data_IF_371334569077
#
_entry.id   IF_371334569077
#
_cell.length_a   1.000
_cell.length_b   1.000
_cell.length_c   1.000
_cell.angle_alpha   90.00
_cell.angle_beta   90.00
_cell.angle_gamma   90.00
#
_symmetry.space_group_name_H-M   'P 1'
#
loop_
_entity.id
_entity.type
_entity.pdbx_description
1 polymer ?
#
# COMPACT_ATOMS: atom_id res chain seq x y z
N UNK A 1 -17.36 68.49 28.90
CA UNK A 1 -17.99 67.35 27.96
C UNK A 1 -16.64 66.38 27.59
N UNK A 2 -16.62 65.02 28.36
CA UNK A 2 -15.40 64.21 28.06
C UNK A 2 -15.81 63.36 27.21
N UNK A 3 -15.64 62.87 25.96
CA UNK A 3 -15.83 61.61 24.96
C UNK A 3 -14.57 60.69 25.23
N UNK A 4 -15.04 59.95 25.88
CA UNK A 4 -14.90 58.26 26.04
C UNK A 4 -14.62 57.43 24.63
N UNK A 5 -13.49 57.27 24.14
CA UNK A 5 -13.24 56.34 23.13
C UNK A 5 -13.12 55.01 23.57
N UNK A 6 -14.20 54.18 23.37
CA UNK A 6 -14.16 52.49 23.71
C UNK A 6 -13.44 52.34 22.30
N UNK A 7 -12.06 51.44 22.31
CA UNK A 7 -11.41 50.37 21.36
C UNK A 7 -12.14 49.04 21.80
N UNK A 8 -12.77 48.54 20.62
CA UNK A 8 -13.27 47.32 21.04
C UNK A 8 -11.95 46.54 20.07
N UNK A 9 -11.33 45.84 20.54
CA UNK A 9 -10.30 44.84 20.46
C UNK A 9 -11.14 43.44 19.86
N UNK A 10 -11.55 43.22 18.27
CA UNK A 10 -11.66 41.93 17.83
C UNK A 10 -10.55 41.10 18.17
N UNK A 11 -10.66 40.42 19.32
CA UNK A 11 -9.53 38.83 18.78
C UNK A 11 -9.82 37.91 17.79
N UNK A 12 -9.63 38.10 16.69
CA UNK A 12 -9.37 37.02 15.38
C UNK A 12 -8.58 36.14 16.49
N UNK A 13 -9.93 34.91 16.63
CA UNK A 13 -9.22 33.75 17.09
C UNK A 13 -8.96 32.99 15.38
N UNK A 14 -8.02 32.82 14.95
CA UNK A 14 -7.17 32.08 14.10
C UNK A 14 -7.46 30.46 14.34
N UNK A 15 -8.52 29.98 14.42
CA UNK A 15 -8.84 28.35 14.71
C UNK A 15 -7.51 28.02 13.20
N UNK A 16 -6.57 27.49 14.78
CA UNK A 16 -5.71 26.23 14.32
C UNK A 16 -6.13 25.37 13.68
N UNK A 17 -7.25 24.49 13.17
CA UNK A 17 -7.16 23.53 12.48
C UNK A 17 -5.67 22.52 12.31
N UNK A 18 -5.79 22.19 13.44
CA UNK A 18 -4.64 21.20 13.82
C UNK A 18 -4.95 19.67 12.95
N UNK A 19 -4.08 19.59 12.25
CA UNK A 19 -4.35 18.31 11.51
C UNK A 19 -4.91 17.33 12.47
N UNK A 20 -5.98 16.77 12.05
CA UNK A 20 -6.85 15.73 13.01
C UNK A 20 -5.39 14.26 12.52
N UNK A 21 -5.27 13.23 14.07
CA UNK A 21 -4.81 12.55 14.31
C UNK A 21 -5.96 11.78 14.67
N UNK A 22 -5.66 10.29 14.40
CA UNK A 22 -6.52 9.22 15.16
C UNK A 22 -5.75 7.77 15.06
N UNK A 23 -5.53 7.19 16.16
CA UNK A 23 -4.88 5.75 16.49
C UNK A 23 -5.98 4.89 15.64
N UNK A 24 -6.04 4.20 14.63
CA UNK A 24 -7.27 3.41 14.03
C UNK A 24 -6.57 2.18 14.74
N UNK A 25 -5.24 1.49 14.68
CA UNK A 25 -5.25 0.37 15.40
C UNK A 25 -3.54 0.22 16.25
N UNK A 26 -4.05 -0.54 17.45
CA UNK A 26 -3.23 -0.06 18.93
C UNK A 26 -2.37 -1.38 19.52
N UNK A 27 -1.54 -1.45 19.64
CA UNK A 27 -0.59 -2.90 20.19
C UNK A 27 -1.19 -2.92 21.25
N UNK A 28 -1.58 -4.51 21.48
CA UNK A 28 -1.87 -5.08 22.40
C UNK A 28 -3.83 -4.87 22.98
N UNK A 29 -4.35 -4.44 21.90
CA UNK A 29 -5.92 -4.18 22.16
C UNK A 29 -6.36 -5.33 20.79
N UNK A 30 -7.90 -5.39 20.84
CA UNK A 30 -8.40 -5.87 20.21
C UNK A 30 -8.31 -7.65 19.71
N UNK A 31 -7.56 -8.14 20.56
CA UNK A 31 -6.83 -9.66 20.71
C UNK A 31 -5.54 -9.54 19.57
N UNK A 32 -4.37 -8.24 19.32
CA UNK A 32 -4.07 -9.08 18.66
C UNK A 32 -2.49 -8.21 19.48
N UNK A 33 -1.06 -8.68 19.53
CA UNK A 33 0.19 -7.84 20.06
C UNK A 33 0.85 -6.75 19.01
N UNK A 34 0.33 -6.90 17.87
CA UNK A 34 0.63 -5.92 17.31
C UNK A 34 0.22 -5.48 15.77
N UNK A 35 0.11 -4.76 15.44
CA UNK A 35 -0.46 -4.21 13.88
C UNK A 35 0.47 -3.79 12.80
N UNK A 36 0.36 -4.39 11.58
CA UNK A 36 1.53 -3.95 10.46
C UNK A 36 0.48 -3.91 9.54
N UNK A 37 1.91 -3.17 8.54
CA UNK A 37 1.06 -3.70 7.05
C UNK A 37 0.18 -2.91 6.90
N UNK A 38 -0.52 -1.28 7.12
CA UNK A 38 -1.34 -0.52 6.50
C UNK A 38 -1.82 -0.55 5.06
N UNK A 39 -2.76 -0.68 4.99
CA UNK A 39 -3.71 -0.85 3.49
C UNK A 39 -4.67 0.69 3.44
N UNK A 40 -5.15 1.36 2.87
CA UNK A 40 -6.57 2.31 2.96
C UNK A 40 -7.19 2.59 1.65
N UNK A 41 -8.38 2.15 1.42
CA UNK A 41 -9.13 3.07 0.23
C UNK A 41 -10.69 3.88 1.04
N UNK A 42 -10.76 4.75 -0.10
CA UNK A 42 -12.05 5.31 0.44
C UNK A 42 -12.98 4.54 -0.82
N UNK A 43 -14.34 4.78 -0.13
CA UNK A 43 -15.75 4.12 -1.20
C UNK A 43 -16.53 4.80 -1.76
N UNK A 44 -17.08 4.81 -2.89
CA UNK A 44 -17.81 5.86 -3.52
C UNK A 44 -18.77 6.53 -2.66
N UNK A 45 -19.32 5.70 -1.68
CA UNK A 45 -19.99 6.75 -0.35
C UNK A 45 -19.66 7.48 0.48
N UNK A 46 -17.85 7.45 0.30
CA UNK A 46 -16.96 8.35 1.51
C UNK A 46 -16.80 7.57 2.82
N UNK A 47 -16.93 6.34 2.80
CA UNK A 47 -16.22 5.77 3.72
C UNK A 47 -15.47 5.53 3.70
N UNK A 48 -14.62 5.23 4.44
CA UNK A 48 -13.02 4.61 4.36
C UNK A 48 -13.10 3.24 4.95
N UNK A 49 -12.35 2.26 4.23
CA UNK A 49 -11.41 1.07 5.02
C UNK A 49 -10.28 1.07 4.96
N UNK A 50 -9.86 0.68 6.15
CA UNK A 50 -8.85 0.16 6.49
C UNK A 50 -7.92 -1.04 7.08
N UNK A 51 -7.25 -1.53 6.55
CA UNK A 51 -6.80 -2.92 6.51
C UNK A 51 -5.52 -2.83 7.19
N UNK A 52 -5.68 -4.04 7.56
CA UNK A 52 -3.96 -4.20 8.85
C UNK A 52 -3.34 -5.70 8.49
N UNK A 53 -2.28 -6.31 8.68
CA UNK A 53 -2.72 -7.69 9.78
C UNK A 53 -2.45 -7.47 10.90
N UNK A 54 -3.12 -8.37 11.65
CA UNK A 54 -3.15 -8.02 13.51
C UNK A 54 -2.44 -9.71 13.32
N UNK A 55 -1.57 -9.35 14.11
CA UNK A 55 -0.35 -10.26 14.79
C UNK A 55 -0.52 -10.73 15.92
N UNK A 56 -1.13 -11.89 16.15
CA UNK A 56 -1.37 -12.16 17.72
C UNK A 56 -0.43 -12.12 18.49
N UNK A 57 0.44 -13.16 18.39
CA UNK A 57 1.74 -13.09 19.32
C UNK A 57 3.02 -12.47 19.56
N UNK A 58 2.95 -11.40 18.59
CA UNK A 58 4.22 -10.70 18.30
C UNK A 58 4.37 -9.74 17.07
N UNK A 59 5.52 -8.98 17.06
CA UNK A 59 6.17 -8.82 15.97
C UNK A 59 6.63 -9.34 14.49
N UNK A 60 6.72 -10.58 15.17
CA UNK A 60 7.71 -11.49 13.57
C UNK A 60 6.23 -11.22 12.60
N UNK A 61 7.27 -11.12 11.46
CA UNK A 61 6.15 -11.75 9.72
C UNK A 61 5.69 -13.40 9.19
N UNK A 62 5.91 -14.30 10.22
CA UNK A 62 5.44 -15.32 10.08
C UNK A 62 4.65 -15.58 11.76
N UNK A 63 3.68 -16.41 12.07
CA UNK A 63 2.87 -16.90 12.74
C UNK A 63 1.43 -16.73 12.60
N UNK A 64 0.64 -16.62 13.82
CA UNK A 64 -0.65 -16.18 14.25
C UNK A 64 -0.83 -15.31 13.62
N UNK A 65 -1.29 -14.33 12.09
CA UNK A 65 -1.17 -13.29 11.68
C UNK A 65 -2.81 -13.22 10.86
N UNK A 66 -3.72 -12.53 11.26
CA UNK A 66 -4.82 -12.36 10.53
C UNK A 66 -4.72 -10.93 9.97
N UNK A 67 -5.71 -10.94 8.89
CA UNK A 67 -6.07 -9.98 8.25
C UNK A 67 -7.04 -9.63 8.70
N UNK A 68 -6.83 -7.98 9.03
CA UNK A 68 -8.33 -6.90 9.78
C UNK A 68 -8.47 -5.84 9.14
N UNK A 69 -9.93 -5.80 9.38
CA UNK A 69 -10.68 -4.10 8.98
C UNK A 69 -11.12 -3.48 9.71
N UNK A 70 -11.08 -1.90 9.67
CA UNK A 70 -11.76 -1.13 10.13
C UNK A 70 -12.49 -0.50 9.20
N UNK A 71 -13.75 0.86 9.68
CA UNK A 71 -14.75 1.41 8.56
C UNK A 71 -14.53 2.67 9.31
N UNK A 72 -14.57 3.80 8.99
CA UNK A 72 -14.88 5.27 9.30
C UNK A 72 -15.99 5.50 8.14
N UNK A 73 -16.64 6.12 9.16
CA UNK A 73 -18.12 7.16 8.29
C UNK A 73 -18.14 8.17 7.93
N UNK A 74 -17.40 9.13 8.80
CA UNK A 74 -16.84 9.99 9.09
C UNK A 74 -15.41 10.58 8.85
N UNK A 75 -14.99 10.15 7.61
CA UNK A 75 -13.37 11.37 7.31
C UNK A 75 -12.40 10.53 7.62
N UNK A 76 -12.29 9.53 8.55
CA UNK A 76 -11.65 8.87 9.40
C UNK A 76 -11.16 9.52 11.02
N UNK A 77 -12.33 10.35 11.64
CA UNK A 77 -12.85 11.06 12.92
C UNK A 77 -12.92 9.48 14.12
N UNK A 78 -13.61 8.62 14.05
CA UNK A 78 -13.67 7.63 14.29
C UNK A 78 -14.02 6.11 13.49
N UNK A 79 -13.95 5.15 13.91
CA UNK A 79 -13.55 3.92 13.59
C UNK A 79 -14.10 2.69 14.21
N UNK A 80 -14.69 1.82 13.27
CA UNK A 80 -15.32 0.95 14.28
C UNK A 80 -14.57 0.14 14.61
N UNK A 81 -14.99 -1.10 15.58
CA UNK A 81 -14.24 -2.22 16.00
C UNK A 81 -14.12 -2.99 14.81
N UNK A 82 -12.81 -4.13 15.39
CA UNK A 82 -11.96 -4.62 14.45
C UNK A 82 -13.10 -5.78 13.93
N UNK A 83 -12.80 -5.89 12.52
CA UNK A 83 -13.23 -6.94 11.67
C UNK A 83 -12.22 -7.79 11.48
N UNK A 84 -11.90 -8.98 12.17
CA UNK A 84 -11.23 -9.85 11.04
C UNK A 84 -11.98 -10.84 9.91
N UNK A 85 -11.38 -10.61 8.67
CA UNK A 85 -11.37 -10.97 7.34
C UNK A 85 -10.97 -12.12 7.00
N UNK A 86 -9.48 -12.82 7.45
CA UNK A 86 -9.07 -13.91 7.23
C UNK A 86 -8.12 -14.20 8.40
N UNK A 87 -8.87 -15.20 8.84
CA UNK A 87 -7.82 -16.16 9.66
C UNK A 87 -7.39 -18.05 9.61
N UNK A 88 -6.23 -18.04 9.93
CA UNK A 88 -5.90 -19.71 9.56
C UNK A 88 -4.75 -20.03 10.37
N UNK A 89 -5.97 -19.76 11.73
CA UNK A 89 -5.31 -20.12 12.81
C UNK A 89 -3.90 -19.56 13.44
N UNK A 90 -2.76 -20.56 13.01
CA UNK A 90 -1.00 -20.54 13.80
C UNK A 90 -0.35 -19.76 12.04
N UNK A 91 -1.61 -19.73 11.19
CA UNK A 91 -0.63 -19.52 9.76
C UNK A 91 -0.56 -17.76 9.26
N UNK A 92 0.23 -17.31 8.56
CA UNK A 92 0.36 -15.87 8.29
C UNK A 92 -1.06 -15.64 6.90
N UNK A 93 -1.82 -14.72 6.99
CA UNK A 93 -2.64 -13.92 6.01
C UNK A 93 -1.72 -12.69 5.96
N UNK A 94 -1.64 -12.33 5.51
CA UNK A 94 -1.06 -11.02 5.33
C UNK A 94 -1.03 -10.43 3.67
N UNK A 95 -0.89 -8.99 4.10
CA UNK A 95 -0.25 -7.92 2.35
C UNK A 95 -1.49 -7.92 1.88
N UNK A 96 -1.84 -7.14 2.55
CA UNK A 96 -3.32 -6.72 2.16
C UNK A 96 -3.20 -5.79 1.17
N UNK A 97 -4.16 -6.36 0.17
CA UNK A 97 -3.91 -5.02 -1.35
C UNK A 97 -5.66 -4.96 -1.61
N UNK A 98 -6.36 -3.54 -1.26
CA UNK A 98 -7.49 -3.69 -1.61
C UNK A 98 -7.23 -2.54 -2.48
N UNK A 99 -8.87 -2.45 -3.28
CA UNK A 99 -9.14 -1.91 -4.23
C UNK A 99 -10.62 -1.69 -4.53
N UNK A 100 -11.04 -0.50 -5.32
CA UNK A 100 -12.58 -0.57 -5.63
C UNK A 100 -12.59 -0.42 -7.65
N UNK A 101 -13.17 -1.68 -7.49
CA UNK A 101 -14.05 -1.55 -8.99
C UNK A 101 -14.82 -0.77 -9.19
N UNK A 102 -15.30 -0.25 -9.76
CA UNK A 102 -16.27 1.28 -10.29
C UNK A 102 -16.18 0.88 -11.65
N UNK A 103 -16.31 0.09 -12.47
CA UNK A 103 -16.45 -0.13 -13.88
C UNK A 103 -17.47 -1.74 -13.79
N UNK A 104 -17.77 -2.12 -13.03
CA UNK A 104 -18.48 -3.37 -12.99
C UNK A 104 -19.62 -3.45 -13.35
N UNK A 105 -20.42 -3.69 -14.08
CA UNK A 105 -21.49 -3.46 -14.70
C UNK A 105 -23.24 -3.73 -14.39
N UNK A 106 -22.83 -5.02 -13.64
CA UNK A 106 -23.68 -5.71 -12.61
C UNK A 106 -23.78 -5.20 -11.21
N UNK A 107 -22.39 -4.33 -10.65
CA UNK A 107 -22.80 -3.66 -9.65
C UNK A 107 -21.98 -1.52 -9.46
N UNK A 108 -22.77 -1.42 -10.01
CA UNK A 108 -22.54 0.31 -10.40
C UNK A 108 -22.54 0.76 -8.91
N UNK A 109 -22.50 0.77 -7.99
CA UNK A 109 -22.39 1.10 -6.43
C UNK A 109 -20.73 1.04 -6.68
N UNK A 110 -19.72 0.00 -7.07
CA UNK A 110 -18.17 -0.47 -6.97
C UNK A 110 -18.39 -2.13 -6.38
N UNK A 111 -17.56 -2.62 -6.39
CA UNK A 111 -16.86 -3.40 -5.66
C UNK A 111 -16.17 -3.73 -4.99
N UNK A 112 -15.80 -4.03 -3.82
CA UNK A 112 -14.65 -4.02 -2.74
C UNK A 112 -13.42 -5.23 -3.53
N UNK A 113 -12.83 -5.47 -4.22
CA UNK A 113 -11.65 -6.30 -4.00
C UNK A 113 -10.43 -6.85 -2.86
N UNK A 114 -10.03 -7.65 -2.38
CA UNK A 114 -9.18 -7.52 -1.45
C UNK A 114 -8.06 -8.83 -1.91
N UNK A 115 -6.67 -8.74 -2.49
CA UNK A 115 -6.03 -9.39 -2.65
C UNK A 115 -5.29 -9.10 -1.25
N UNK A 116 -4.79 -10.81 -1.11
CA UNK A 116 -3.67 -10.90 -0.08
C UNK A 116 -2.83 -12.18 -0.47
N UNK A 117 -1.94 -12.51 0.78
CA UNK A 117 -1.06 -13.27 1.05
C UNK A 117 -1.31 -14.80 1.96
N UNK A 118 -1.06 -15.83 1.56
CA UNK A 118 -0.92 -16.88 3.06
C UNK A 118 0.73 -17.11 2.78
N UNK A 119 1.07 -17.49 3.93
CA UNK A 119 2.35 -18.55 4.05
C UNK A 119 2.14 -19.05 5.44
N UNK A 120 2.58 -20.53 5.12
CA UNK A 120 2.59 -21.92 5.98
C UNK A 120 4.45 -21.70 6.54
N UNK A 121 5.49 -20.73 6.32
CA UNK A 121 6.98 -20.75 7.07
C UNK A 121 7.37 -19.05 6.94
N UNK A 122 8.21 -19.33 7.66
CA UNK A 122 9.21 -17.79 7.91
C UNK A 122 9.47 -17.17 6.22
N UNK A 123 9.76 -16.22 5.76
CA UNK A 123 10.32 -15.59 4.59
C UNK A 123 11.29 -16.73 4.16
N UNK A 124 12.56 -16.66 4.65
CA UNK A 124 13.59 -17.31 4.67
C UNK A 124 13.58 -18.92 4.20
N UNK A 125 12.95 -19.43 5.36
CA UNK A 125 12.74 -20.86 5.03
C UNK A 125 11.62 -21.40 3.49
N UNK A 126 10.70 -20.63 3.35
CA UNK A 126 9.75 -20.03 2.05
C UNK A 126 11.26 -20.23 0.62
N UNK A 127 11.77 -19.03 1.03
CA UNK A 127 13.16 -18.66 -0.40
C UNK A 127 13.72 -20.03 -0.19
N UNK A 128 14.22 -20.81 0.89
CA UNK A 128 14.94 -22.12 0.52
C UNK A 128 14.02 -23.37 0.08
N UNK A 129 12.75 -23.34 0.01
CA UNK A 129 11.98 -23.78 -0.17
C UNK A 129 11.41 -25.13 0.45
N UNK A 130 10.93 -24.73 1.84
CA UNK A 130 10.36 -25.26 2.81
C UNK A 130 9.70 -24.69 3.42
N UNK A 131 8.67 -24.15 2.64
CA UNK A 131 7.33 -23.72 2.96
C UNK A 131 6.42 -23.25 0.99
N UNK A 132 5.21 -22.63 1.40
CA UNK A 132 5.12 -21.34 0.05
C UNK A 132 4.21 -20.44 0.45
N UNK A 133 4.44 -19.66 -0.24
CA UNK A 133 3.40 -18.36 -0.27
C UNK A 133 2.37 -17.92 -1.32
N UNK A 134 1.06 -18.31 -1.01
CA UNK A 134 0.08 -18.64 -1.86
C UNK A 134 -0.79 -17.08 -2.23
N UNK A 135 -1.27 -16.28 -3.75
CA UNK A 135 -2.36 -15.63 -3.54
C UNK A 135 -3.72 -15.94 -3.45
N UNK A 136 -3.97 -14.99 -2.80
CA UNK A 136 -6.05 -15.19 -2.76
C UNK A 136 -6.61 -13.77 -3.04
N UNK A 137 -8.01 -13.78 -3.11
CA UNK A 137 -8.86 -12.98 -3.45
C UNK A 137 -9.98 -13.16 -3.28
N UNK A 138 -10.57 -11.78 -2.58
CA UNK A 138 -11.98 -12.18 -1.83
C UNK A 138 -12.44 -10.79 -2.39
N UNK A 139 -13.83 -10.88 -2.64
CA UNK A 139 -14.64 -9.45 -3.22
C UNK A 139 -15.91 -9.38 -1.84
N UNK A 140 -15.97 -7.81 -1.80
CA UNK A 140 -17.36 -7.68 -1.09
C UNK A 140 -18.45 -7.15 -2.34
N UNK A 141 -19.45 -7.21 -2.61
CA UNK A 141 -20.30 -6.45 -3.53
C UNK A 141 -21.03 -5.68 -2.45
N UNK A 142 -21.16 -5.31 -1.29
CA UNK A 142 -21.58 -4.25 -0.62
C UNK A 142 -21.04 -3.46 0.42
N UNK A 143 -19.61 -3.18 -0.64
CA UNK A 143 -18.87 -1.92 -0.10
C UNK A 143 -18.11 -2.38 1.19
N UNK A 144 -17.65 -3.60 1.43
CA UNK A 144 -16.90 -4.42 2.23
C UNK A 144 -18.07 -4.25 4.18
N UNK A 145 -19.04 -4.80 3.45
CA UNK A 145 -19.49 -4.95 4.90
C UNK A 145 -20.09 -6.43 4.85
N UNK A 146 -19.82 -7.31 3.68
CA UNK A 146 -19.97 -8.86 4.02
C UNK A 146 -19.42 -9.31 2.61
N UNK A 147 -18.22 -10.37 3.00
CA UNK A 147 -17.14 -10.57 1.88
C UNK A 147 -17.79 -12.06 1.73
N UNK A 148 -17.31 -12.53 0.14
CA UNK A 148 -17.13 -13.69 -0.33
C UNK A 148 -16.00 -14.41 0.77
N UNK A 149 -16.78 -16.10 -0.11
CA UNK A 149 -15.07 -16.77 0.51
C UNK A 149 -14.13 -16.57 -0.53
N UNK A 150 -12.70 -16.84 0.07
CA UNK A 150 -11.45 -16.20 -0.47
C UNK A 150 -11.14 -17.04 -1.95
N UNK A 151 -10.99 -16.64 -3.06
CA UNK A 151 -10.58 -17.58 -4.04
C UNK A 151 -9.16 -17.69 -3.98
N UNK A 152 -8.50 -19.05 -4.47
CA UNK A 152 -6.57 -19.18 -4.35
C UNK A 152 -6.35 -18.78 -6.21
N UNK A 153 -5.59 -17.97 -6.52
CA UNK A 153 -5.47 -17.39 -7.76
C UNK A 153 -4.10 -17.70 -7.53
N UNK A 154 -3.17 -18.18 -7.13
CA UNK A 154 -2.03 -18.57 -6.94
C UNK A 154 -1.19 -18.82 -8.31
N UNK A 155 -2.48 -19.75 -8.86
CA UNK A 155 -1.62 -20.57 -10.30
C UNK A 155 -1.70 -19.47 -11.35
N UNK A 156 -2.44 -18.07 -11.61
CA UNK A 156 -2.37 -17.31 -12.40
C UNK A 156 -1.31 -15.77 -11.87
N UNK A 157 -0.94 -16.03 -10.77
CA UNK A 157 0.30 -14.71 -10.49
C UNK A 157 1.19 -14.92 -9.53
N UNK A 158 1.22 -16.27 -9.46
CA UNK A 158 2.81 -17.13 -8.96
C UNK A 158 3.21 -18.11 -9.69
N UNK A 159 4.03 -18.23 -10.03
CA UNK A 159 4.88 -19.71 -10.52
C UNK A 159 5.85 -20.57 -9.57
N UNK A 160 5.33 -21.03 -8.46
CA UNK A 160 6.06 -21.80 -7.87
C UNK A 160 6.23 -23.19 -8.42
N UNK A 161 7.55 -23.77 -8.04
CA UNK A 161 7.77 -24.60 -7.90
C UNK A 161 8.26 -25.80 -6.70
N UNK A 162 7.21 -26.19 -6.14
CA UNK A 162 7.35 -27.12 -4.77
C UNK A 162 6.46 -27.94 -4.84
N UNK A 163 6.73 -29.29 -5.54
CA UNK A 163 5.35 -30.21 -6.05
C UNK A 163 5.22 -31.31 -4.59
N UNK A 164 5.94 -31.14 -3.39
CA UNK A 164 5.77 -31.97 -2.58
C UNK A 164 4.59 -30.81 -1.50
N UNK A 165 4.41 -29.78 -1.60
CA UNK A 165 3.45 -29.25 -1.41
C UNK A 165 1.90 -29.17 -1.68
N UNK A 166 2.75 -28.86 -3.14
CA UNK A 166 0.91 -29.13 -4.09
C UNK A 166 1.38 -29.55 -5.15
N UNK A 167 0.87 -30.85 -6.06
CA UNK A 167 1.84 -31.41 -6.78
C UNK A 167 1.05 -30.22 -8.57
N UNK A 168 0.49 -29.52 -8.40
CA UNK A 168 0.57 -28.35 -9.78
C UNK A 168 1.11 -27.34 -9.34
N UNK A 169 1.90 -27.55 -8.32
CA UNK A 169 3.45 -26.28 -8.22
C UNK A 169 4.36 -26.93 -9.05
N UNK A 170 4.82 -26.53 -10.59
CA UNK A 170 5.39 -27.67 -11.21
C UNK A 170 6.27 -26.38 -12.08
N UNK A 171 6.01 -25.12 -11.82
CA UNK A 171 6.89 -24.11 -12.48
C UNK A 171 8.49 -23.84 -12.89
N UNK A 172 8.83 -24.16 -13.51
CA UNK A 172 10.30 -24.29 -14.19
C UNK A 172 11.16 -22.81 -13.89
N UNK A 173 10.34 -21.90 -13.86
CA UNK A 173 10.53 -20.26 -13.73
C UNK A 173 11.07 -20.45 -11.44
N UNK A 174 10.88 -21.46 -11.26
CA UNK A 174 10.92 -21.48 -9.37
C UNK A 174 10.83 -20.47 -8.65
N UNK A 175 9.86 -19.52 -8.45
CA UNK A 175 9.15 -18.58 -7.63
C UNK A 175 9.05 -18.91 -6.44
N UNK A 176 9.57 -19.01 -5.29
CA UNK A 176 9.98 -19.24 -3.86
C UNK A 176 9.14 -18.51 -3.36
N UNK A 177 9.83 -17.17 -3.04
CA UNK A 177 8.32 -16.23 -2.04
C UNK A 177 7.83 -14.99 -3.22
N UNK A 178 6.81 -14.51 -2.57
CA UNK A 178 5.51 -13.54 -3.58
C UNK A 178 5.13 -13.35 -2.19
N UNK A 179 4.24 -12.06 -2.95
CA UNK A 179 4.26 -11.16 -2.52
C UNK A 179 3.23 -9.76 -3.07
N UNK A 180 2.28 -9.73 -2.46
CA UNK A 180 1.56 -8.62 -3.25
C UNK A 180 2.10 -7.10 -2.35
N UNK A 181 2.13 -6.33 -3.34
CA UNK A 181 2.45 -4.74 -2.92
C UNK A 181 3.26 -4.31 -1.41
N UNK A 182 2.71 -4.34 0.07
CA UNK A 182 1.76 -3.84 0.51
C UNK A 182 1.11 -2.37 0.19
N UNK A 183 -0.07 -1.94 0.36
CA UNK A 183 -1.03 -0.91 0.24
C UNK A 183 -2.17 -1.30 -0.50
N UNK A 184 -2.50 -0.08 -0.99
CA UNK A 184 -3.76 -0.76 -2.22
C UNK A 184 -3.51 -0.64 -3.37
N UNK A 185 -4.21 -1.84 -3.96
CA UNK A 185 -3.90 -1.62 -5.78
C UNK A 185 -4.87 -0.72 -6.32
N UNK A 186 -4.93 -0.39 -7.46
CA UNK A 186 -5.44 0.67 -8.42
C UNK A 186 -6.32 -0.11 -9.96
N UNK A 187 -7.61 1.09 -9.75
CA UNK A 187 -7.94 0.76 -10.85
C UNK A 187 -8.27 1.73 -12.29
N UNK A 188 -7.32 1.38 -13.53
CA UNK A 188 -7.19 2.18 -14.57
C UNK A 188 -8.98 3.28 -14.79
N UNK A 189 -8.68 4.49 -14.50
CA UNK A 189 -9.80 5.05 -14.17
C UNK A 189 -10.22 5.70 -16.05
N UNK A 190 -9.23 6.02 -16.97
CA UNK A 190 -9.05 6.72 -18.37
C UNK A 190 -8.17 5.63 -18.98
N UNK A 191 -8.26 6.42 -20.21
CA UNK A 191 -7.68 5.88 -21.66
C UNK A 191 -8.33 4.06 -22.25
N UNK A 192 -7.14 3.73 -22.39
CA UNK A 192 -7.14 2.65 -23.12
C UNK A 192 -7.71 1.38 -22.62
N UNK A 193 -7.18 1.14 -20.96
CA UNK A 193 -6.81 0.27 -19.99
C UNK A 193 -7.93 0.59 -18.99
N UNK A 194 -9.05 1.57 -19.70
CA UNK A 194 -10.33 1.78 -18.44
C UNK A 194 -10.90 0.92 -17.81
N UNK A 195 -11.38 0.56 -16.45
CA UNK A 195 -11.63 -0.95 -16.20
C UNK A 195 -10.40 -1.99 -15.21
N UNK A 196 -9.23 -1.94 -16.24
CA UNK A 196 -7.97 -2.49 -15.92
C UNK A 196 -7.62 -2.57 -14.12
N UNK A 197 -7.84 -3.17 -13.35
CA UNK A 197 -7.14 -3.51 -12.03
C UNK A 197 -5.86 -3.90 -12.36
N UNK A 198 -5.22 -3.37 -11.61
CA UNK A 198 -3.64 -3.11 -11.36
C UNK A 198 -2.75 -3.85 -9.81
N UNK A 199 -2.35 -4.85 -9.59
CA UNK A 199 -2.00 -4.73 -8.36
C UNK A 199 -0.36 -5.35 -8.53
N UNK A 200 0.38 -4.66 -8.03
CA UNK A 200 1.67 -4.89 -8.09
C UNK A 200 2.40 -6.06 -7.12
N UNK A 201 3.28 -6.39 -7.41
CA UNK A 201 4.04 -7.75 -6.37
C UNK A 201 5.02 -8.00 -6.45
N UNK A 202 5.40 -8.85 -5.80
CA UNK A 202 7.34 -9.10 -6.06
C UNK A 202 7.32 -11.00 -5.50
N UNK A 203 8.50 -11.35 -6.26
CA UNK A 203 8.82 -12.81 -6.45
C UNK A 203 10.47 -12.72 -5.71
N UNK A 204 10.80 -13.98 -5.26
CA UNK A 204 12.07 -14.38 -5.89
C UNK A 204 12.32 -15.77 -6.46
N UNK A 205 13.30 -15.49 -7.24
CA UNK A 205 13.46 -16.65 -8.07
C UNK A 205 14.92 -17.89 -7.47
N UNK A 206 14.34 -18.41 -7.85
CA UNK A 206 15.54 -19.96 -7.24
C UNK A 206 15.58 -19.72 -5.47
N UNK A 207 16.83 -20.46 -4.95
CA UNK A 207 17.56 -20.15 -3.68
C UNK A 207 17.98 -18.59 -3.57
N UNK A 208 18.04 -18.36 -2.48
CA UNK A 208 17.94 -17.22 -1.52
C UNK A 208 19.75 -16.85 -1.94
N UNK A 209 19.88 -15.33 -2.58
CA UNK A 209 21.26 -15.10 -3.03
C UNK A 209 21.55 -13.79 -1.89
N UNK A 210 22.65 -13.35 -2.04
CA UNK A 210 23.87 -12.06 -1.38
C UNK A 210 22.76 -11.31 -1.67
N UNK A 211 22.56 -10.47 -0.55
CA UNK A 211 21.85 -8.75 -0.74
C UNK A 211 20.23 -9.48 -1.18
N UNK A 212 19.64 -10.45 -1.34
CA UNK A 212 18.51 -10.70 -1.89
C UNK A 212 17.90 -9.92 -3.82
N UNK A 213 19.19 -10.90 -3.95
CA UNK A 213 19.55 -10.54 -5.54
C UNK A 213 18.58 -11.34 -6.19
N UNK A 214 18.03 -11.99 -5.71
CA UNK A 214 17.03 -13.16 -6.53
C UNK A 214 15.73 -12.43 -6.26
N UNK A 215 15.42 -11.29 -5.62
CA UNK A 215 13.90 -10.88 -5.87
C UNK A 215 13.61 -9.92 -6.64
N UNK A 216 12.47 -10.01 -7.65
CA UNK A 216 12.32 -9.34 -8.85
C UNK A 216 10.94 -8.62 -8.13
N UNK A 217 10.36 -7.25 -8.47
CA UNK A 217 9.15 -6.54 -8.17
C UNK A 217 8.52 -7.00 -9.91
N UNK A 218 7.08 -7.27 -9.51
CA UNK A 218 6.63 -6.99 -11.00
C UNK A 218 4.95 -6.67 -10.52
N UNK A 219 3.84 -6.78 -11.32
CA UNK A 219 2.75 -6.54 -10.59
C UNK A 219 2.00 -8.08 -11.89
N UNK A 220 0.46 -7.50 -11.31
CA UNK A 220 -0.56 -8.47 -12.33
C UNK A 220 -2.10 -8.13 -12.51
N UNK A 221 -2.67 -8.12 -13.34
CA UNK A 221 -3.93 -7.24 -13.87
C UNK A 221 -4.78 -7.92 -13.98
N UNK A 222 -6.24 -7.43 -14.00
CA UNK A 222 -7.49 -8.05 -14.95
C UNK A 222 -8.32 -7.33 -15.80
N UNK A 223 -8.90 -8.02 -16.80
CA UNK A 223 -9.35 -7.17 -17.41
C UNK A 223 -11.10 -7.49 -17.62
N UNK A 224 -11.72 -8.52 -16.70
CA UNK A 224 -12.62 -9.15 -16.83
C UNK A 224 -13.48 -9.57 -15.71
N UNK A 225 -13.27 -8.68 -14.26
CA UNK A 225 -13.89 -8.87 -13.16
C UNK A 225 -12.80 -9.59 -11.95
N UNK A 226 -12.14 -9.95 -12.47
CA UNK A 226 -10.82 -10.86 -11.66
C UNK A 226 -11.12 -12.58 -12.16
N UNK A 227 -11.77 -12.94 -13.17
CA UNK A 227 -11.98 -14.18 -13.58
C UNK A 227 -10.79 -14.17 -13.79
N UNK A 228 -9.72 -13.76 -15.11
CA UNK A 228 -8.63 -14.44 -14.97
C UNK A 228 -7.60 -13.36 -14.66
N UNK A 229 -5.86 -13.68 -15.00
CA UNK A 229 -4.98 -12.23 -14.24
C UNK A 229 -3.90 -12.46 -15.20
N UNK A 230 -3.52 -11.64 -15.88
CA UNK A 230 -1.96 -11.77 -16.69
C UNK A 230 -0.92 -10.80 -15.50
N UNK A 231 -0.11 -11.36 -15.72
CA UNK A 231 1.44 -11.03 -15.15
C UNK A 231 2.00 -9.96 -16.40
N UNK A 232 2.34 -9.25 -14.90
CA UNK A 232 3.61 -8.11 -16.40
C UNK A 232 4.95 -8.58 -16.29
N UNK A 233 5.84 -8.21 -17.02
CA UNK A 233 7.54 -8.19 -16.77
C UNK A 233 7.89 -7.99 -15.82
N UNK A 234 8.89 -8.14 -15.08
CA UNK A 234 9.54 -8.09 -14.01
C UNK A 234 10.61 -7.23 -14.02
N UNK A 235 10.60 -5.91 -13.12
CA UNK A 235 11.56 -5.28 -13.03
C UNK A 235 13.08 -5.72 -13.17
N UNK A 236 13.68 -5.00 -14.12
CA UNK A 236 15.21 -5.58 -14.70
C UNK A 236 16.21 -4.99 -13.27
N UNK A 237 15.80 -4.60 -12.25
CA UNK A 237 16.91 -4.08 -10.78
C UNK A 237 16.51 -5.39 -10.05
N UNK A 238 17.80 -6.00 -10.03
CA UNK A 238 17.75 -7.41 -9.03
C UNK A 238 17.64 -6.53 -7.60
N UNK A 239 16.82 -7.13 -6.85
CA UNK A 239 16.51 -7.17 -5.33
C UNK A 239 15.49 -5.89 -5.60
N UNK A 240 14.58 -5.41 -6.61
CA UNK A 240 13.29 -5.25 -6.31
C UNK A 240 12.35 -5.99 -6.10
N UNK A 241 11.61 -5.13 -4.99
CA UNK A 241 10.51 -5.73 -3.78
C UNK A 241 9.01 -5.18 -3.95
N UNK A 242 9.17 -4.64 -2.44
CA UNK A 242 7.69 -4.29 -2.32
C UNK A 242 7.43 -2.80 -3.10
N UNK A 243 5.97 -3.30 -4.01
CA UNK A 243 5.56 -2.36 -4.59
C UNK A 243 4.19 -1.52 -4.79
N UNK A 244 3.81 -0.54 -5.23
CA UNK A 244 2.50 0.49 -5.40
C UNK A 244 2.38 0.91 -6.65
N UNK A 245 1.67 1.45 -7.16
CA UNK A 245 1.34 1.70 -8.43
C UNK A 245 0.25 2.68 -8.55
N UNK A 246 0.03 3.52 -9.48
CA UNK A 246 -0.70 4.45 -9.64
C UNK A 246 -1.06 4.85 -11.40
N UNK A 247 -1.74 5.37 -11.81
CA UNK A 247 -2.73 5.73 -13.21
C UNK A 247 -1.50 6.57 -13.25
N UNK A 248 -1.29 7.01 -14.26
CA UNK A 248 -1.10 8.40 -15.56
C UNK A 248 -1.58 9.06 -16.35
N UNK A 249 -1.69 9.84 -16.62
CA UNK A 249 -2.35 10.71 -18.07
C UNK A 249 -2.28 9.12 -19.38
N UNK A 250 -3.34 9.40 -20.03
CA UNK A 250 -3.28 8.59 -20.95
C UNK A 250 -3.29 7.38 -20.99
N UNK A 251 -3.47 6.65 -19.87
CA UNK A 251 -3.52 5.07 -19.51
C UNK A 251 -2.20 4.87 -19.15
N UNK A 252 -0.86 5.52 -18.81
CA UNK A 252 0.06 5.02 -18.60
C UNK A 252 0.16 4.59 -17.12
N UNK A 253 1.17 4.11 -15.95
CA UNK A 253 1.15 4.04 -14.94
C UNK A 253 2.83 4.15 -14.57
N UNK A 254 2.80 4.55 -13.07
CA UNK A 254 3.80 4.39 -12.58
C UNK A 254 3.66 3.77 -11.48
N UNK A 255 5.27 2.54 -11.11
CA UNK A 255 4.96 1.77 -10.11
C UNK A 255 6.41 2.22 -8.75
N UNK A 256 6.30 2.74 -8.02
CA UNK A 256 7.68 2.66 -6.99
C UNK A 256 7.46 1.34 -5.80
N UNK A 257 8.94 0.99 -6.49
CA UNK A 257 9.28 -0.32 -5.66
C UNK A 257 10.68 -0.36 -4.83
N UNK A 258 10.42 -0.99 -3.61
CA UNK A 258 12.02 -0.80 -2.69
C UNK A 258 13.29 -1.37 -3.20
N UNK A 259 14.02 -0.90 -2.92
CA UNK A 259 15.14 -1.43 -3.25
C UNK A 259 15.63 -2.65 -1.83
N UNK A 260 15.29 -3.72 -1.52
CA UNK A 260 15.68 -4.84 -0.71
C UNK A 260 16.89 -4.93 -0.76
N UNK A 261 18.22 -4.66 -1.71
CA UNK A 261 19.72 -4.62 -1.30
C UNK A 261 20.17 -3.18 -0.81
N UNK A 262 19.63 -2.14 -0.16
CA UNK A 262 19.81 -1.29 0.31
C UNK A 262 21.07 -0.82 -0.38
N UNK A 263 21.79 -1.22 -1.08
CA UNK A 263 23.25 -0.59 -1.95
C UNK A 263 22.98 0.79 -1.99
N UNK A 264 21.55 1.09 -2.69
CA UNK A 264 21.37 2.81 -3.22
C UNK A 264 20.28 2.51 -2.21
N UNK A 265 19.82 4.03 -1.28
CA UNK A 265 18.74 4.17 -1.03
C UNK A 265 18.26 5.12 -1.34
N UNK A 266 17.56 4.96 -2.26
CA UNK A 266 16.64 5.67 -3.24
C UNK A 266 15.04 4.65 -3.40
N UNK A 267 14.30 5.24 -3.84
CA UNK A 267 12.98 4.13 -4.78
C UNK A 267 13.52 4.16 -6.42
N UNK A 268 13.12 3.05 -6.70
CA UNK A 268 13.36 2.38 -8.15
C UNK A 268 11.64 2.70 -8.24
N UNK A 269 11.36 3.64 -9.59
CA UNK A 269 10.68 4.05 -10.45
C UNK A 269 10.99 3.53 -11.60
N UNK A 270 9.48 2.90 -11.75
CA UNK A 270 9.18 1.84 -13.50
C UNK A 270 7.81 2.76 -14.30
N UNK A 271 7.85 2.69 -15.04
CA UNK A 271 6.90 3.40 -16.07
C UNK A 271 6.75 2.37 -17.23
N UNK A 272 5.04 2.51 -17.44
CA UNK A 272 4.24 2.18 -18.40
C UNK A 272 3.49 2.85 -19.37
N UNK A 273 3.50 2.39 -20.36
CA UNK A 273 2.36 2.93 -21.54
C UNK A 273 1.62 2.04 -22.21
N UNK A 274 1.90 0.71 -21.74
CA UNK A 274 0.65 -0.68 -22.26
C UNK A 274 0.03 -1.06 -21.21
N UNK A 275 -0.39 -0.73 -20.24
CA UNK A 275 -1.31 -0.68 -19.17
C UNK A 275 -0.93 -1.75 -18.45
N UNK A 276 0.39 -1.65 -18.10
CA UNK A 276 1.57 -2.64 -16.97
C UNK A 276 2.00 -4.11 -17.27
N UNK A 277 1.97 -4.17 -18.89
CA UNK A 277 2.37 -5.47 -19.13
C UNK A 277 3.96 -5.19 -19.03
N UNK A 278 4.90 -4.18 -19.85
CA UNK A 278 6.18 -4.08 -19.94
C UNK A 278 6.18 -2.58 -18.90
N UNK A 279 8.04 -2.41 -19.14
CA UNK A 279 8.34 -1.17 -18.37
C UNK A 279 9.30 -0.34 -19.48
N UNK A 280 8.85 0.53 -20.03
CA UNK A 280 9.50 1.34 -20.80
C UNK A 280 10.42 2.28 -20.30
N UNK A 281 10.79 2.53 -19.01
CA UNK A 281 11.73 2.89 -18.54
C UNK A 281 11.87 2.94 -17.00
N UNK A 282 13.19 2.42 -16.35
CA UNK A 282 13.41 2.30 -14.82
C UNK A 282 14.75 2.60 -14.39
N UNK A 283 14.31 3.31 -13.15
CA UNK A 283 15.84 4.03 -12.42
C UNK A 283 15.85 4.17 -10.67
N UNK A 284 16.67 4.75 -10.71
CA UNK A 284 16.68 5.32 -9.07
C UNK A 284 16.32 6.62 -8.99
N UNK A 285 14.89 7.22 -8.32
CA UNK A 285 14.75 8.32 -7.66
C UNK A 285 15.63 9.04 -6.45
N UNK A 286 16.44 9.92 -7.07
CA UNK A 286 17.35 10.46 -6.02
C UNK A 286 16.54 11.50 -5.09
N UNK A 287 15.37 12.28 -5.67
CA UNK A 287 14.74 12.66 -4.81
C UNK A 287 13.67 11.96 -3.54
N UNK A 288 13.95 10.62 -4.23
CA UNK A 288 13.11 9.55 -3.26
C UNK A 288 13.61 8.76 -2.28
N UNK A 289 14.56 9.50 -1.32
CA UNK A 289 15.12 9.03 -0.72
C UNK A 289 14.42 7.57 0.18
N UNK A 290 15.49 6.31 0.32
CA UNK A 290 14.36 4.95 1.48
C UNK A 290 15.24 4.62 1.84
N UNK A 291 15.32 4.49 3.31
CA UNK A 291 15.67 3.31 4.32
C UNK A 291 15.60 2.13 4.11
N UNK A 292 15.40 1.33 3.39
CA UNK A 292 14.53 0.10 2.47
C UNK A 292 13.67 -0.15 3.56
N UNK A 293 12.60 0.53 3.17
CA UNK A 293 11.39 0.51 3.45
C UNK A 293 10.04 0.50 2.36
N UNK A 294 8.68 0.05 2.82
CA UNK A 294 7.73 0.15 2.04
C UNK A 294 7.50 1.54 1.65
N UNK A 295 6.94 2.33 0.89
CA UNK A 295 5.90 3.98 0.38
C UNK A 295 4.78 3.27 -0.50
N UNK A 296 4.13 4.63 -0.30
CA UNK A 296 2.98 4.60 -1.24
C UNK A 296 3.20 5.38 -2.35
N UNK A 297 1.88 5.75 -3.27
CA UNK A 297 2.15 6.18 -4.79
C UNK A 297 0.33 6.43 -4.72
N UNK A 298 0.07 7.65 -5.49
CA UNK A 298 -1.13 7.60 -5.33
C UNK A 298 -1.34 8.79 -6.54
N UNK A 299 -2.16 8.45 -7.32
CA UNK A 299 -2.93 9.46 -8.45
C UNK A 299 -4.18 10.49 -7.39
N UNK A 300 -3.64 12.02 -7.31
CA UNK A 300 -4.59 12.57 -6.56
C UNK A 300 -5.03 13.71 -7.29
N UNK A 301 -5.11 13.92 -8.70
CA UNK A 301 -5.86 14.98 -9.53
C UNK A 301 -5.13 15.31 -10.87
N UNK A 302 -5.43 16.36 -11.27
CA UNK A 302 -4.93 16.58 -12.86
C UNK A 302 -4.96 18.37 -12.51
N UNK A 303 -4.00 18.94 -13.53
CA UNK A 303 -3.07 19.78 -13.47
C UNK A 303 -2.77 20.25 -15.00
N UNK A 304 -3.35 20.75 -16.13
CA UNK A 304 -2.46 20.98 -17.13
C UNK A 304 -2.42 19.62 -18.08
N UNK A 305 -3.27 18.89 -17.85
CA UNK A 305 -3.38 17.34 -18.88
C UNK A 305 -2.27 16.57 -18.48
N UNK A 306 -1.18 16.78 -17.01
CA UNK A 306 -0.97 15.76 -16.47
C UNK A 306 -1.59 15.05 -15.15
N UNK A 307 -1.48 13.86 -15.04
CA UNK A 307 -1.77 13.23 -13.31
C UNK A 307 -0.84 13.95 -12.38
N UNK A 308 -1.41 14.12 -10.91
CA UNK A 308 -0.75 15.00 -10.19
C UNK A 308 -0.74 13.58 -8.86
N UNK A 309 0.94 13.29 -8.70
CA UNK A 309 0.82 12.32 -7.86
C UNK A 309 1.35 12.49 -6.41
N UNK A 310 0.87 12.05 -5.43
CA UNK A 310 0.97 11.92 -4.02
C UNK A 310 2.16 10.48 -3.45
N UNK A 311 3.35 10.59 -3.34
CA UNK A 311 4.67 9.77 -2.94
C UNK A 311 4.66 10.30 -1.06
N UNK A 312 4.52 9.43 -0.45
CA UNK A 312 4.62 8.52 0.83
C UNK A 312 5.71 7.90 1.12
N UNK A 313 6.79 8.12 1.81
CA UNK A 313 7.96 7.19 2.61
C UNK A 313 8.15 7.86 4.05
N UNK A 314 9.01 7.19 5.05
CA UNK A 314 10.18 7.44 5.84
C UNK A 314 11.40 7.77 4.75
N UNK A 315 11.29 9.12 4.68
CA UNK A 315 12.15 9.79 3.56
C UNK A 315 13.60 10.12 4.45
N UNK A 316 14.46 9.16 4.83
CA UNK A 316 15.78 9.16 5.64
C UNK A 316 16.54 8.28 4.54
N UNK A 317 17.71 7.84 4.74
CA UNK A 317 18.49 6.94 3.83
C UNK A 317 19.17 5.86 5.10
N UNK A 318 19.35 6.15 6.30
CA UNK A 318 19.63 5.33 7.28
C UNK A 318 18.03 4.81 8.15
N UNK A 319 17.43 5.20 8.80
CA UNK A 319 16.43 5.32 9.51
C UNK A 319 14.93 5.13 8.85
N UNK A 320 14.21 4.24 10.17
CA UNK A 320 12.41 4.36 9.61
C UNK A 320 11.91 5.47 10.29
N UNK A 321 12.20 6.72 9.68
CA UNK A 321 11.70 8.12 10.08
C UNK A 321 11.41 9.46 8.91
N UNK A 322 10.65 10.51 9.79
CA UNK A 322 10.91 11.73 9.12
C UNK A 322 10.05 11.46 7.68
N UNK A 323 8.23 10.67 8.16
CA UNK A 323 7.22 10.28 7.32
C UNK A 323 7.00 11.94 6.68
N UNK A 324 7.00 11.48 5.14
CA UNK A 324 6.92 12.89 4.39
C UNK A 324 6.05 11.98 3.08
N UNK A 325 4.98 13.08 2.70
CA UNK A 325 4.18 13.12 1.23
C UNK A 325 5.39 14.16 0.48
N UNK A 326 5.68 13.81 -0.56
CA UNK A 326 6.19 14.40 -1.86
C UNK A 326 5.00 14.20 -2.85
N UNK A 327 4.69 15.70 -3.81
CA UNK A 327 4.17 15.59 -4.64
C UNK A 327 4.65 15.85 -5.79
N UNK A 328 4.28 15.69 -7.32
CA UNK A 328 4.80 15.64 -8.46
C UNK A 328 3.70 16.08 -9.16
N UNK A 329 3.89 17.20 -9.85
CA UNK A 329 2.98 17.99 -11.05
C UNK A 329 3.53 17.41 -12.55
N UNK A 330 4.13 16.63 -12.87
CA UNK A 330 4.79 16.50 -14.08
C UNK A 330 5.03 15.14 -14.25
N UNK A 331 3.98 14.21 -13.29
CA UNK A 331 4.08 12.86 -13.68
C UNK A 331 5.27 12.02 -13.10
N UNK A 332 5.68 12.41 -12.39
CA UNK A 332 7.06 11.89 -11.43
C UNK A 332 8.30 11.72 -11.74
N UNK A 333 8.38 12.61 -12.79
CA UNK A 333 9.47 13.34 -13.12
C UNK A 333 10.37 14.51 -11.83
N UNK A 334 9.49 15.27 -11.43
CA UNK A 334 9.94 16.29 -10.09
C UNK A 334 9.06 16.26 -9.17
N UNK A 335 9.81 15.61 -7.64
CA UNK A 335 9.41 15.59 -6.65
C UNK A 335 9.63 17.13 -5.51
N UNK A 336 9.44 18.07 -5.82
CA UNK A 336 10.11 19.50 -5.11
C UNK A 336 8.77 19.79 -3.60
N UNK A 337 7.57 20.09 -4.12
CA UNK A 337 6.57 20.27 -3.19
C UNK A 337 6.66 19.21 -1.85
N UNK A 338 7.34 19.26 -0.89
CA UNK A 338 7.35 18.31 0.34
C UNK A 338 6.37 19.11 1.26
N UNK A 339 5.76 17.74 1.77
CA UNK A 339 4.97 17.65 2.82
C UNK A 339 5.64 17.03 4.57
N UNK A 340 5.82 17.59 5.09
CA UNK A 340 5.99 16.90 6.55
C UNK A 340 4.94 16.05 7.09
N UNK A 341 4.44 14.85 7.38
CA UNK A 341 3.55 14.26 7.85
C UNK A 341 3.92 13.90 9.13
N UNK A 342 5.12 13.00 10.07
CA UNK A 342 5.55 12.83 11.21
C UNK A 342 6.91 12.60 11.12
N UNK A 343 7.55 13.20 12.29
CA UNK A 343 8.61 12.87 12.80
C UNK A 343 9.33 12.61 14.43
N UNK A 344 10.39 12.31 14.30
CA UNK A 344 11.09 12.92 16.31
C UNK A 344 12.09 13.57 15.59
N UNK A 345 12.38 14.51 16.64
CA UNK A 345 13.90 15.46 16.38
C UNK A 345 14.70 14.80 17.11
N UNK A 346 14.80 13.82 17.93
CA UNK A 346 15.41 13.00 18.25
C UNK A 346 15.37 11.45 18.00
N UNK A 347 17.14 11.52 17.24
CA UNK A 347 17.62 9.94 16.42
C UNK A 347 16.90 9.11 17.51
N UNK A 348 16.13 8.42 17.08
CA UNK A 348 15.64 6.74 17.65
C UNK A 348 16.37 5.60 16.86
N UNK A 349 17.33 4.87 17.51
CA UNK A 349 17.66 3.60 16.66
C UNK A 349 16.65 2.52 16.53
N UNK A 350 14.75 2.76 17.03
CA UNK A 350 13.40 2.17 16.93
C UNK A 350 13.06 3.14 15.40
N UNK A 351 12.24 2.06 14.63
CA UNK A 351 11.46 2.93 14.01
C UNK A 351 10.08 3.88 14.83
N UNK A 352 10.32 5.22 14.22
CA UNK A 352 9.28 5.86 14.35
C UNK A 352 8.61 6.24 13.78
N UNK A 353 8.40 6.28 12.13
CA UNK A 353 7.51 5.78 11.38
C UNK A 353 8.00 4.89 10.37
N UNK A 354 6.96 4.15 9.54
CA UNK A 354 6.94 3.27 8.56
C UNK A 354 7.09 3.11 7.34
N UNK A 355 5.86 2.09 7.43
CA UNK A 355 4.99 1.96 6.27
C UNK A 355 3.70 2.84 6.41
N UNK A 356 3.25 3.17 5.30
CA UNK A 356 2.48 4.26 4.91
C UNK A 356 1.84 3.80 3.74
N UNK A 357 0.45 4.23 3.85
CA UNK A 357 -0.87 4.03 2.57
C UNK A 357 -1.39 4.95 2.54
N UNK A 358 -1.58 6.48 1.22
CA UNK A 358 -2.35 6.81 0.58
C UNK A 358 -3.95 6.92 -0.10
N UNK A 359 -5.00 7.47 0.73
CA UNK A 359 -6.37 7.75 0.23
C UNK A 359 -6.29 8.92 -0.12
N UNK A 360 -7.23 9.19 -1.50
CA UNK A 360 -8.44 10.67 -1.77
C UNK A 360 -9.48 10.58 -0.55
N UNK A 361 -9.21 11.86 0.16
CA UNK A 361 -10.45 12.11 0.77
C UNK A 361 -11.23 12.69 0.06
N UNK A 362 -10.92 13.85 -0.34
CA UNK A 362 -11.59 15.19 -1.77
C UNK A 362 -10.13 15.49 -2.22
N UNK A 363 -10.89 16.37 -3.13
CA UNK A 363 -10.01 17.11 -4.02
C UNK A 363 -8.74 18.03 -3.47
N UNK A 364 -8.66 18.20 -2.27
CA UNK A 364 -7.92 18.55 -1.59
C UNK A 364 -7.32 18.33 -0.47
N UNK A 365 -7.70 17.40 0.31
CA UNK A 365 -7.13 16.25 1.11
C UNK A 365 -7.13 15.31 1.06
N UNK A 366 -5.68 14.55 1.58
CA UNK A 366 -5.53 13.52 1.85
C UNK A 366 -5.52 13.09 3.13
N UNK A 367 -5.97 11.49 3.18
CA UNK A 367 -5.63 10.61 4.25
C UNK A 367 -4.24 9.90 4.16
N UNK A 368 -3.40 9.54 5.58
CA UNK A 368 -2.41 8.31 5.35
C UNK A 368 -2.75 7.63 6.48
N UNK A 369 -2.47 6.39 5.89
CA UNK A 369 -2.68 5.73 7.32
C UNK A 369 -1.49 4.98 7.54
N UNK A 370 -0.43 4.73 8.38
CA UNK A 370 1.09 4.55 8.70
C UNK A 370 1.45 4.35 10.12
N UNK A 371 2.30 3.26 9.98
CA UNK A 371 3.32 2.84 11.15
C UNK A 371 3.70 3.88 12.01
N UNK A 372 3.42 3.74 13.31
CA UNK A 372 4.09 4.97 14.21
C UNK A 372 4.73 4.30 15.74
N UNK A 373 5.81 4.84 15.99
CA UNK A 373 6.36 4.23 17.22
C UNK A 373 6.84 2.83 17.85
N UNK A 374 7.99 2.50 16.79
CA UNK A 374 8.03 1.08 16.66
C UNK A 374 6.93 -0.11 16.80
N UNK A 375 5.95 0.28 15.63
CA UNK A 375 4.77 -0.52 15.70
C UNK A 375 3.54 -0.83 16.43
N UNK A 376 3.88 0.28 16.98
CA UNK A 376 2.86 0.56 18.44
C UNK A 376 1.73 0.72 17.53
N UNK A 377 1.69 1.47 16.70
CA UNK A 377 0.54 2.10 16.62
C UNK A 377 0.12 1.67 14.89
N UNK A 378 -1.01 1.83 14.45
CA UNK A 378 -1.24 2.33 13.04
C UNK A 378 -2.04 3.89 13.23
N UNK A 379 -1.93 4.97 12.26
CA UNK A 379 -2.21 5.86 12.77
C UNK A 379 -2.87 6.50 11.31
N UNK A 380 -4.03 6.93 11.34
CA UNK A 380 -4.58 8.01 10.49
C UNK A 380 -4.69 9.59 10.81
N UNK A 381 -4.19 10.38 9.54
CA UNK A 381 -4.29 11.07 9.62
C UNK A 381 -4.51 12.24 8.29
N UNK A 382 -5.34 13.58 8.30
CA UNK A 382 -5.93 13.92 7.01
C UNK A 382 -4.27 14.86 7.37
N UNK A 383 -4.32 15.50 5.53
CA UNK A 383 -2.95 16.06 5.27
C UNK A 383 -3.93 16.88 3.89
N UNK A 384 -4.04 18.55 4.21
CA UNK A 384 -4.69 19.32 3.47
C UNK A 384 -3.16 19.45 1.95
N UNK A 385 -3.38 19.04 0.94
CA UNK A 385 -2.32 19.61 -0.05
C UNK A 385 -2.78 20.54 -0.89
N UNK A 386 -3.72 21.00 -0.97
CA UNK A 386 -4.24 22.20 -2.05
C UNK A 386 -5.17 23.26 -1.13
N UNK A 387 -5.15 24.52 -1.25
CA UNK A 387 -5.94 25.48 -0.57
C UNK A 387 -7.14 25.40 -1.28
#
# INVERSE_FOLDING_TARGET
MTRFLIFIFALFFQNLVLAQETIVFEAGKEGHAIYRIPAIISLPNGDLLAFAEGRVNGSDDFGDVNLVMKRSLDGGFTWSPIQTLVDYDSLQAGNPAPVVDLFDPEYPQGVVYLFYNTGNNHEFDIRMNRGVREAWMMKSFDLGKTWEQPLNITLQVHKPNNPDFNPSYTNPEDWRHYANTPGHAFQFQQGPFKGRIFVAANHSVGPPQENFSEYLAHGFFTDDQGKTFWLSESIRFPGSNESIAAELSGGRMIMSTRNQRGNIRQRILAFSSDGGKTWDEEYFEEQLPDPVCQASILAIGEENGNTILAHSNAADTEERNYLTIKLSYDEGKTWDHVIPVDFTSESKKLPWTAYSDLVNIDDKTLGILYERDNYHQLVFKQIKWKE
#
